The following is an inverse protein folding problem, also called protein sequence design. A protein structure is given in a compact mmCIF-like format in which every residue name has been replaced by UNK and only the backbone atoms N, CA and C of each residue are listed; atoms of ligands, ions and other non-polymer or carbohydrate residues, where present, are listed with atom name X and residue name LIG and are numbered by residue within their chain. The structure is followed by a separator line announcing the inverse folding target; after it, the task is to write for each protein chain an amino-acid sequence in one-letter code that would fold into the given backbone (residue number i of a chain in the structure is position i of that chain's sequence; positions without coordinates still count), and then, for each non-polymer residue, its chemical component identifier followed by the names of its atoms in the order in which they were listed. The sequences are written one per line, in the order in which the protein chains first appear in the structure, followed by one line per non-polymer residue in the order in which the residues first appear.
data_IF_381291840689
#
_entry.id   IF_381291840689
#
_cell.length_a   1.000
_cell.length_b   1.000
_cell.length_c   1.000
_cell.angle_alpha   90.00
_cell.angle_beta   90.00
_cell.angle_gamma   90.00
#
_symmetry.space_group_name_H-M   'P 1'
#
loop_
_entity.id
_entity.type
_entity.pdbx_description
1 polymer ?
#
# COMPACT_ATOMS: atom_id res chain seq x y z
N UNK A 1 26.28 28.45 -28.49
CA UNK A 1 26.32 27.07 -28.40
C UNK A 1 26.18 26.71 -26.31
N UNK A 2 24.88 25.86 -26.57
CA UNK A 2 24.12 25.51 -25.38
C UNK A 2 25.04 25.01 -24.57
N UNK A 3 24.76 25.00 -23.25
CA UNK A 3 25.17 23.74 -22.06
C UNK A 3 24.39 24.20 -21.33
N UNK A 4 22.92 23.05 -21.67
CA UNK A 4 22.11 23.30 -20.03
C UNK A 4 22.71 22.87 -19.21
N UNK A 5 22.22 23.71 -17.71
CA UNK A 5 22.53 23.28 -16.41
C UNK A 5 21.70 22.49 -16.38
N UNK A 6 21.39 21.33 -15.53
CA UNK A 6 20.85 20.19 -15.37
C UNK A 6 19.47 20.71 -14.41
N UNK A 7 18.77 19.91 -15.21
CA UNK A 7 17.62 19.83 -14.59
C UNK A 7 17.32 18.74 -13.50
N UNK A 8 17.96 18.68 -12.93
CA UNK A 8 18.13 17.49 -11.20
C UNK A 8 16.83 18.28 -10.52
N UNK A 9 16.50 17.72 -10.18
CA UNK A 9 15.51 18.09 -8.66
C UNK A 9 15.83 18.65 -7.85
N UNK A 10 15.88 19.93 -7.34
CA UNK A 10 15.60 20.77 -6.47
C UNK A 10 16.49 19.83 -5.20
N UNK A 11 17.82 20.35 -5.04
CA UNK A 11 18.27 19.80 -3.54
C UNK A 11 17.80 19.88 -2.31
N UNK A 12 16.65 19.42 -1.63
CA UNK A 12 15.93 19.19 -0.81
C UNK A 12 14.55 18.70 -0.98
N UNK A 13 13.78 18.56 -2.06
CA UNK A 13 12.91 17.76 -2.23
C UNK A 13 12.73 16.41 -2.05
N UNK A 14 12.56 15.75 -0.15
CA UNK A 14 12.59 15.01 0.00
C UNK A 14 11.11 14.41 -0.45
N UNK A 15 11.62 13.07 -0.92
CA UNK A 15 10.42 12.74 -2.16
C UNK A 15 9.73 11.96 -0.94
N UNK A 16 8.46 12.80 -0.90
CA UNK A 16 6.98 11.79 0.30
C UNK A 16 7.20 10.45 -0.57
N UNK A 17 6.73 9.56 0.54
CA UNK A 17 6.19 7.90 -0.05
C UNK A 17 4.56 8.08 0.71
N UNK A 18 3.40 7.46 0.14
CA UNK A 18 2.70 7.91 0.46
C UNK A 18 2.49 6.07 0.90
N UNK A 19 2.35 5.68 2.15
CA UNK A 19 1.43 4.28 2.75
C UNK A 19 0.08 4.09 3.16
N UNK A 20 -0.48 3.50 2.68
CA UNK A 20 -1.56 3.29 2.94
C UNK A 20 -1.72 1.97 4.19
N UNK A 21 -2.44 1.93 5.29
CA UNK A 21 -2.26 0.85 6.09
C UNK A 21 -4.19 -0.01 6.15
N UNK A 22 -3.87 -0.80 6.50
CA UNK A 22 -5.27 -1.58 6.53
C UNK A 22 -5.23 -2.36 7.18
N UNK A 23 -6.55 -2.55 7.79
CA UNK A 23 -6.40 -3.92 8.52
C UNK A 23 -8.15 -4.89 8.49
N UNK A 24 -8.77 -6.25 8.80
CA UNK A 24 -9.22 -6.78 9.00
C UNK A 24 -10.38 -7.00 8.24
N UNK A 25 -9.57 -7.00 6.37
CA UNK A 25 -10.40 -7.29 5.27
C UNK A 25 -11.21 -8.54 5.54
N UNK A 26 -10.93 -9.38 6.02
CA UNK A 26 -12.54 -10.49 6.25
C UNK A 26 -13.00 -10.77 4.58
N UNK A 27 -11.94 -10.99 3.92
CA UNK A 27 -12.33 -11.59 2.24
C UNK A 27 -13.15 -10.16 1.34
N UNK A 28 -13.12 -8.95 1.49
CA UNK A 28 -13.50 -7.98 1.17
C UNK A 28 -12.48 -7.80 0.07
N UNK A 29 -12.51 -8.49 -0.95
CA UNK A 29 -11.26 -7.81 -1.65
C UNK A 29 -11.48 -6.89 -2.94
N UNK A 30 -12.70 -6.27 -2.61
CA UNK A 30 -12.94 -4.72 -3.48
C UNK A 30 -12.72 -4.13 -2.60
N UNK A 31 -12.76 -3.97 -1.90
CA UNK A 31 -12.52 -2.33 -0.46
C UNK A 31 -10.95 -2.61 -0.80
N UNK A 32 -10.62 -3.62 -0.48
CA UNK A 32 -9.15 -4.12 -0.28
C UNK A 32 -8.37 -3.45 -1.39
N UNK A 33 -8.64 -3.61 -3.07
CA UNK A 33 -8.42 -3.08 -4.05
C UNK A 33 -8.78 -1.78 -3.70
N UNK A 34 -9.42 -1.20 -3.84
CA UNK A 34 -10.09 0.73 -3.55
C UNK A 34 -8.95 0.76 -2.50
N UNK A 35 -8.42 0.35 -1.47
CA UNK A 35 -7.89 1.07 -0.17
C UNK A 35 -6.18 1.28 -0.88
N UNK A 36 -5.93 0.27 -2.06
CA UNK A 36 -4.53 0.74 -2.70
C UNK A 36 -4.68 2.02 -3.46
N UNK A 37 -5.83 2.55 -3.94
CA UNK A 37 -6.00 3.59 -5.01
C UNK A 37 -4.80 4.78 -4.17
N UNK A 38 -3.79 5.14 -4.85
CA UNK A 38 -3.35 6.62 -4.80
C UNK A 38 -2.14 5.89 -4.02
N UNK A 39 -1.71 5.00 -3.75
CA UNK A 39 -0.90 4.79 -2.65
C UNK A 39 0.67 4.54 -3.67
N UNK A 40 1.82 4.67 -2.73
CA UNK A 40 2.89 4.34 -3.22
C UNK A 40 2.80 2.29 -2.70
N UNK A 41 2.52 2.73 -1.38
CA UNK A 41 2.80 1.17 -0.88
C UNK A 41 1.41 1.10 -0.11
N UNK A 42 1.06 -0.29 0.06
CA UNK A 42 -0.02 -1.38 0.85
C UNK A 42 0.19 -1.81 1.68
N UNK A 43 0.14 -1.67 3.04
CA UNK A 43 0.29 -2.75 4.02
C UNK A 43 -0.98 -3.22 4.71
N UNK A 44 -1.18 -4.33 4.98
CA UNK A 44 -1.96 -4.93 5.90
C UNK A 44 -1.86 -5.50 6.98
N UNK A 45 -1.89 -5.33 7.81
CA UNK A 45 -2.17 -5.77 9.02
C UNK A 45 -2.12 -7.20 9.38
N UNK A 46 -3.40 -8.08 8.47
CA UNK A 46 -3.82 -9.22 9.28
C UNK A 46 -5.38 -9.62 8.69
N UNK A 47 -5.96 -10.09 9.39
CA UNK A 47 -7.67 -10.55 9.06
C UNK A 47 -7.80 -10.75 7.78
N UNK A 48 -6.88 -11.20 6.59
CA UNK A 48 -7.32 -11.05 4.91
C UNK A 48 -8.83 -11.69 5.15
N UNK A 49 -8.96 -13.35 5.65
CA UNK A 49 -10.14 -14.00 5.58
C UNK A 49 -10.74 -13.91 6.58
N UNK A 50 -12.12 -14.08 6.34
CA UNK A 50 -13.13 -14.16 7.67
C UNK A 50 -13.29 -16.14 7.75
N UNK A 51 -12.16 -16.51 8.91
CA UNK A 51 -12.19 -18.05 8.96
C UNK A 51 -12.02 -18.42 10.61
N UNK A 52 -13.49 -18.21 11.22
CA UNK A 52 -13.26 -18.06 12.69
C UNK A 52 -12.61 -19.02 13.56
N UNK A 53 -12.13 -20.28 12.84
CA UNK A 53 -11.49 -21.63 13.18
C UNK A 53 -10.23 -21.76 12.82
N UNK A 54 -9.38 -20.66 13.09
CA UNK A 54 -7.90 -21.12 12.87
C UNK A 54 -7.22 -22.05 13.74
N UNK A 55 -7.78 -22.31 14.56
CA UNK A 55 -7.31 -23.70 15.51
C UNK A 55 -7.74 -25.16 15.01
N UNK A 56 -8.66 -25.27 13.89
CA UNK A 56 -9.25 -26.67 13.38
C UNK A 56 -9.46 -26.59 12.02
N UNK A 57 -8.42 -26.64 11.01
CA UNK A 57 -8.55 -26.79 9.69
C UNK A 57 -9.60 -28.09 9.19
N UNK A 58 -9.96 -28.77 9.54
CA UNK A 58 -10.22 -30.22 8.89
C UNK A 58 -12.04 -30.24 8.51
N UNK A 59 -12.41 -28.99 9.30
CA UNK A 59 -13.95 -29.06 8.47
C UNK A 59 -14.15 -28.33 7.29
#
# INVERSE_FOLDING_TARGET
MRGSEADGPAPGAQRSTRIHVVSDVHGNTEALARAGDGADALVCLGDLVLFLDYADHSR
#
